data_IF_946686540081
#
_entry.id   IF_946686540081
#
_cell.length_a   1.000
_cell.length_b   1.000
_cell.length_c   1.000
_cell.angle_alpha   90.00
_cell.angle_beta   90.00
_cell.angle_gamma   90.00
#
_symmetry.space_group_name_H-M   'P 1'
#
loop_
_entity.id
_entity.type
_entity.pdbx_description
1 polymer ?
#
# COMPACT_ATOMS: atom_id res chain seq x y z
N UNK A 1 -12.10 -2.19 -26.72
CA UNK A 1 -13.28 -1.08 -25.91
C UNK A 1 -14.48 -2.00 -26.29
N UNK A 2 -15.57 -2.85 -25.88
CA UNK A 2 -16.88 -2.93 -25.89
C UNK A 2 -17.51 -1.80 -25.19
N UNK A 3 -18.82 -1.82 -25.82
CA UNK A 3 -19.58 -0.44 -25.57
C UNK A 3 -19.95 -0.48 -24.19
N UNK A 4 -19.51 -1.86 -23.43
CA UNK A 4 -20.08 -1.87 -22.44
C UNK A 4 -18.95 -0.98 -21.15
N UNK A 5 -17.35 -1.70 -21.70
CA UNK A 5 -16.53 -1.35 -20.88
C UNK A 5 -16.63 0.20 -20.54
N UNK A 6 -16.81 0.89 -21.77
CA UNK A 6 -16.41 2.53 -21.98
C UNK A 6 -18.08 3.13 -21.15
N UNK A 7 -18.72 2.28 -20.81
CA UNK A 7 -20.25 2.71 -19.92
C UNK A 7 -20.03 2.51 -18.62
N UNK A 8 -19.35 1.77 -18.31
CA UNK A 8 -18.60 1.07 -16.83
C UNK A 8 -17.54 2.26 -16.63
N UNK A 9 -16.40 2.49 -17.41
CA UNK A 9 -15.69 3.47 -17.08
C UNK A 9 -15.87 4.62 -16.45
N UNK A 10 -17.18 5.34 -17.43
CA UNK A 10 -17.57 6.79 -17.23
C UNK A 10 -18.72 6.32 -15.84
N UNK A 11 -19.17 5.70 -15.31
CA UNK A 11 -19.85 5.65 -14.24
C UNK A 11 -18.74 5.52 -13.24
N UNK A 12 -18.18 4.63 -13.13
CA UNK A 12 -16.91 4.83 -12.14
C UNK A 12 -15.98 6.44 -11.72
N UNK A 13 -15.95 6.58 -13.31
CA UNK A 13 -15.32 8.26 -13.64
C UNK A 13 -16.25 9.30 -12.51
N UNK A 14 -17.43 9.01 -13.02
CA UNK A 14 -18.37 10.13 -12.01
C UNK A 14 -18.35 10.03 -10.82
N UNK A 15 -18.31 8.22 -9.94
CA UNK A 15 -18.55 8.35 -8.42
C UNK A 15 -17.39 9.09 -8.40
N UNK A 16 -15.80 8.50 -8.76
CA UNK A 16 -14.78 8.83 -8.55
C UNK A 16 -14.70 10.64 -8.32
N UNK A 17 -15.17 11.08 -9.44
CA UNK A 17 -15.30 12.61 -9.04
C UNK A 17 -16.37 13.44 -7.99
N UNK A 18 -17.47 12.92 -7.76
CA UNK A 18 -18.46 13.41 -7.06
C UNK A 18 -18.31 13.15 -5.69
N UNK A 19 -17.57 11.69 -5.42
CA UNK A 19 -17.74 11.29 -3.92
C UNK A 19 -17.07 11.48 -2.98
N UNK A 20 -15.87 12.33 -3.18
CA UNK A 20 -14.58 12.58 -2.56
C UNK A 20 -15.44 14.49 -2.33
N UNK A 21 -16.09 14.92 -3.22
CA UNK A 21 -16.87 16.56 -2.73
C UNK A 21 -17.83 16.33 -2.08
N UNK A 22 -18.88 15.04 -2.33
CA UNK A 22 -19.59 14.44 -1.27
C UNK A 22 -19.45 14.64 0.37
N UNK A 23 -18.12 13.56 0.32
CA UNK A 23 -17.28 12.95 1.74
C UNK A 23 -16.67 14.70 1.94
N UNK A 24 -16.11 15.52 1.83
CA UNK A 24 -16.20 16.62 2.65
C UNK A 24 -16.69 17.67 3.08
N UNK A 25 -18.46 17.41 2.74
CA UNK A 25 -19.78 18.04 3.08
C UNK A 25 -19.97 16.92 4.57
N UNK A 26 -20.11 16.07 4.21
CA UNK A 26 -20.83 14.76 5.15
C UNK A 26 -19.37 14.68 6.19
N UNK A 27 -18.02 14.67 6.19
CA UNK A 27 -16.54 14.78 7.24
C UNK A 27 -16.64 13.15 6.85
N UNK A 28 -17.06 12.67 5.55
CA UNK A 28 -16.52 11.41 5.80
C UNK A 28 -15.37 11.00 4.56
N UNK A 29 -14.64 10.01 5.10
CA UNK A 29 -13.21 10.13 4.25
C UNK A 29 -13.83 9.22 2.18
N UNK A 30 -13.59 10.28 1.06
CA UNK A 30 -13.76 9.73 0.20
C UNK A 30 -13.92 8.45 -0.58
N UNK A 31 -12.83 7.76 0.04
CA UNK A 31 -12.29 6.33 -0.12
C UNK A 31 -13.48 5.09 0.20
N UNK A 32 -14.52 5.44 1.93
CA UNK A 32 -15.10 5.15 2.02
C UNK A 32 -16.25 4.99 1.21
N UNK A 33 -16.67 6.10 1.06
CA UNK A 33 -17.69 6.26 -0.36
C UNK A 33 -17.77 5.87 -1.07
N UNK A 34 -16.48 5.79 -1.92
CA UNK A 34 -16.25 4.72 -3.29
C UNK A 34 -16.49 3.56 -3.07
N UNK A 35 -15.92 3.08 -2.30
CA UNK A 35 -16.08 1.28 -1.60
C UNK A 35 -17.79 1.34 -1.52
N UNK A 36 -18.15 2.13 -0.59
CA UNK A 36 -19.69 1.73 -0.57
C UNK A 36 -20.06 1.89 -2.05
N UNK A 37 -20.30 3.17 -3.10
CA UNK A 37 -20.52 3.58 -4.21
C UNK A 37 -20.11 1.96 -5.29
N UNK A 38 -19.13 1.55 -5.15
CA UNK A 38 -18.76 0.67 -5.82
C UNK A 38 -19.44 -1.00 -5.76
N UNK A 39 -19.89 -1.23 -4.35
CA UNK A 39 -20.73 -2.01 -4.07
C UNK A 39 -22.19 -1.85 -4.58
N UNK A 40 -23.09 -0.84 -4.66
CA UNK A 40 -24.18 -0.48 -5.13
C UNK A 40 -23.86 -0.03 -6.73
N UNK A 41 -22.96 0.09 -7.42
CA UNK A 41 -23.41 -0.05 -8.75
C UNK A 41 -22.51 -1.21 -9.46
N UNK A 42 -22.12 -2.10 -8.95
CA UNK A 42 -21.40 -3.45 -8.95
C UNK A 42 -22.70 -4.46 -9.01
N UNK A 43 -22.12 -5.26 -7.44
CA UNK A 43 -22.97 -6.42 -7.20
C UNK A 43 -24.25 -5.81 -7.28
N UNK A 44 -24.82 -4.59 -6.76
CA UNK A 44 -26.48 -4.51 -6.05
C UNK A 44 -26.86 -3.93 -7.52
N UNK A 45 -26.71 -3.30 -8.29
CA UNK A 45 -27.39 -2.58 -9.49
C UNK A 45 -27.13 -3.50 -10.81
N UNK A 46 -25.73 -4.00 -10.67
CA UNK A 46 -25.15 -4.76 -12.21
C UNK A 46 -25.26 -3.73 -13.20
N UNK A 47 -24.82 -2.63 -12.98
CA UNK A 47 -24.31 -1.09 -13.69
C UNK A 47 -22.94 -1.34 -14.29
N UNK A 48 -21.82 -1.67 -13.52
CA UNK A 48 -20.92 -2.15 -13.68
C UNK A 48 -20.10 -3.38 -13.83
N UNK A 49 -20.16 -4.39 -15.25
CA UNK A 49 -19.49 -5.96 -14.75
C UNK A 49 -17.95 -5.84 -14.66
N UNK A 50 -17.64 -6.54 -14.01
CA UNK A 50 -16.11 -6.85 -14.02
C UNK A 50 -15.56 -7.43 -15.15
N UNK A 51 -15.31 -6.99 -16.30
CA UNK A 51 -14.71 -7.21 -17.28
C UNK A 51 -12.97 -7.44 -16.88
N UNK A 52 -12.97 -8.35 -17.68
CA UNK A 52 -11.21 -8.39 -17.70
C UNK A 52 -9.97 -6.94 -17.60
N UNK A 53 -10.80 -5.97 -18.74
CA UNK A 53 -10.32 -5.05 -18.62
C UNK A 53 -9.99 -3.94 -17.23
N UNK A 54 -11.73 -3.77 -17.02
CA UNK A 54 -11.36 -3.35 -15.47
C UNK A 54 -10.91 -3.63 -14.68
N UNK A 55 -10.92 -5.12 -14.66
CA UNK A 55 -10.27 -5.91 -13.40
C UNK A 55 -8.38 -5.62 -13.58
N UNK A 56 -7.68 -5.95 -14.59
CA UNK A 56 -6.68 -5.44 -14.77
C UNK A 56 -6.62 -3.65 -13.94
N UNK A 57 -6.99 -3.04 -14.64
CA UNK A 57 -7.31 -1.70 -14.05
C UNK A 57 -7.41 -1.21 -12.54
N UNK A 58 -7.62 -2.18 -11.87
CA UNK A 58 -8.27 -2.37 -10.79
C UNK A 58 -7.09 -3.17 -10.08
N UNK A 59 -6.66 -3.98 -10.34
CA UNK A 59 -5.64 -4.48 -9.88
C UNK A 59 -4.07 -3.50 -9.77
N UNK A 60 -3.98 -2.73 -10.87
CA UNK A 60 -3.19 -1.99 -11.37
C UNK A 60 -3.18 -0.65 -10.44
N UNK A 61 -4.37 -0.42 -9.30
CA UNK A 61 -4.66 0.89 -9.13
C UNK A 61 -4.25 0.47 -7.72
N UNK A 62 -4.80 -1.21 -7.00
CA UNK A 62 -4.49 -1.43 -5.90
C UNK A 62 -3.06 -1.98 -5.72
N UNK A 63 -2.27 -2.30 -7.04
CA UNK A 63 -0.77 -2.23 -6.50
C UNK A 63 -0.40 -1.33 -6.31
N UNK A 64 -0.47 0.10 -6.91
CA UNK A 64 0.27 1.55 -6.96
C UNK A 64 -0.59 2.40 -5.71
N UNK A 65 -1.47 1.73 -5.00
CA UNK A 65 -2.09 2.05 -3.80
C UNK A 65 -1.17 1.61 -2.80
N UNK A 66 -0.49 0.40 -2.37
CA UNK A 66 0.50 -0.48 -2.05
C UNK A 66 1.62 0.11 -2.04
N UNK A 67 2.21 0.42 -3.00
CA UNK A 67 3.31 1.20 -3.63
C UNK A 67 3.19 2.28 -2.86
N UNK A 68 2.60 3.01 -3.21
CA UNK A 68 2.11 4.69 -2.35
C UNK A 68 2.29 4.33 -0.73
N UNK A 69 1.42 3.26 -0.34
CA UNK A 69 1.96 3.16 1.56
C UNK A 69 3.12 2.55 1.94
N UNK A 70 3.55 2.11 0.60
CA UNK A 70 5.45 1.77 0.99
C UNK A 70 6.34 2.77 0.91
N UNK A 71 5.93 3.99 -0.41
CA UNK A 71 5.99 4.90 -0.07
C UNK A 71 6.33 6.19 0.67
N UNK A 72 5.05 6.38 1.40
CA UNK A 72 5.08 6.80 2.55
C UNK A 72 5.82 6.68 3.89
N UNK A 73 6.39 5.39 4.07
CA UNK A 73 7.74 5.09 5.11
C UNK A 73 8.58 6.58 5.56
N UNK A 74 8.44 7.14 6.41
CA UNK A 74 9.36 8.43 6.85
C UNK A 74 10.65 7.65 7.84
N UNK A 75 11.55 7.54 7.11
CA UNK A 75 12.73 6.35 7.64
C UNK A 75 13.39 7.71 8.94
N UNK A 76 13.10 9.06 8.16
CA UNK A 76 13.77 10.00 9.52
C UNK A 76 13.78 9.71 10.66
N UNK A 77 12.62 9.86 10.74
CA UNK A 77 11.47 9.85 12.34
C UNK A 77 11.88 8.50 12.87
N UNK A 78 12.12 7.76 12.59
CA UNK A 78 12.99 6.29 12.98
C UNK A 78 14.29 6.48 13.55
N UNK A 79 15.15 7.04 12.65
CA UNK A 79 16.56 7.34 13.00
C UNK A 79 16.54 8.50 13.96
N UNK A 80 16.09 9.28 13.68
CA UNK A 80 16.27 10.04 14.90
C UNK A 80 15.81 10.23 16.48
N UNK A 81 14.46 9.34 15.84
CA UNK A 81 13.80 9.36 17.65
C UNK A 81 14.55 7.92 18.40
N UNK A 82 15.31 7.03 17.71
CA UNK A 82 15.65 5.74 18.53
C UNK A 82 14.66 4.44 18.54
N UNK A 83 15.46 3.66 18.92
CA UNK A 83 14.38 1.85 18.51
C UNK A 83 13.59 2.21 20.27
N UNK A 84 13.85 3.18 20.84
CA UNK A 84 12.80 3.76 22.10
C UNK A 84 11.52 3.95 21.98
N UNK A 85 11.41 4.49 21.03
CA UNK A 85 10.18 4.78 20.41
C UNK A 85 9.68 4.46 19.86
N UNK A 86 9.67 3.35 19.52
CA UNK A 86 8.94 2.05 19.25
C UNK A 86 8.36 0.93 20.18
N UNK A 87 8.83 1.40 20.77
CA UNK A 87 8.17 0.19 22.29
C UNK A 87 7.19 0.39 22.69
N UNK A 88 6.59 1.51 23.02
CA UNK A 88 5.29 1.89 22.73
C UNK A 88 4.19 1.50 21.25
N UNK A 89 4.51 1.63 20.25
CA UNK A 89 3.47 1.59 19.29
C UNK A 89 3.67 -0.09 18.81
N UNK A 90 4.61 -0.56 19.28
CA UNK A 90 5.01 -1.81 19.15
C UNK A 90 4.22 -2.91 20.33
N UNK A 91 4.38 -2.06 21.90
CA UNK A 91 3.45 -2.52 22.80
C UNK A 91 2.05 -2.81 22.46
N UNK A 92 1.46 -2.02 22.35
CA UNK A 92 -0.21 -1.35 21.61
C UNK A 92 -0.22 -2.77 19.99
N UNK A 93 0.12 -2.80 19.07
CA UNK A 93 0.23 -3.94 18.41
C UNK A 93 0.22 -5.31 18.12
N UNK A 94 1.21 -5.31 19.42
CA UNK A 94 1.44 -6.85 20.15
C UNK A 94 0.16 -7.39 21.37
N UNK A 95 -0.42 -6.15 21.86
CA UNK A 95 -1.57 -6.71 22.32
C UNK A 95 -2.89 -6.19 21.54
N UNK A 96 -2.92 -6.16 20.72
CA UNK A 96 -4.05 -6.10 19.26
C UNK A 96 -4.35 -7.65 18.61
N UNK A 97 -2.84 -7.53 18.49
CA UNK A 97 -2.39 -9.34 17.65
C UNK A 97 -3.35 -10.72 18.99
N UNK A 98 -2.44 -10.14 20.34
CA UNK A 98 -2.80 -11.08 21.34
C UNK A 98 -4.41 -11.46 21.77
N UNK A 99 -5.15 -10.21 21.03
CA UNK A 99 -6.15 -9.74 21.74
C UNK A 99 -7.80 -10.51 20.80
N UNK A 100 -7.27 -10.46 19.54
CA UNK A 100 -7.48 -10.43 18.24
C UNK A 100 -7.30 -11.77 17.94
N UNK A 101 -6.18 -12.94 18.26
CA UNK A 101 -5.89 -14.23 18.35
C UNK A 101 -6.62 -14.90 19.52
N UNK A 102 -6.75 -14.27 20.69
CA UNK A 102 -7.77 -14.88 21.53
C UNK A 102 -9.07 -15.02 21.64
N UNK A 103 -9.57 -14.22 21.40
CA UNK A 103 -10.71 -13.71 20.02
C UNK A 103 -11.90 -14.74 19.13
N UNK A 104 -10.83 -14.74 17.99
CA UNK A 104 -10.81 -15.29 17.15
C UNK A 104 -10.87 -16.95 17.60
N UNK A 105 -10.02 -17.48 18.36
CA UNK A 105 -9.54 -18.91 18.89
C UNK A 105 -10.85 -19.30 19.84
N UNK A 106 -11.22 -18.47 20.88
CA UNK A 106 -12.54 -18.92 21.54
C UNK A 106 -13.72 -18.91 20.83
N UNK A 107 -13.67 -18.09 19.64
CA UNK A 107 -14.83 -18.17 18.71
C UNK A 107 -14.75 -19.23 17.67
N UNK A 108 -13.82 -20.19 17.55
CA UNK A 108 -13.45 -21.54 17.01
C UNK A 108 -13.38 -21.08 15.72
N UNK A 109 -13.22 -19.60 15.16
CA UNK A 109 -13.01 -19.21 13.82
C UNK A 109 -11.78 -19.71 13.18
N UNK A 110 -11.19 -19.40 12.06
CA UNK A 110 -9.92 -19.68 11.61
C UNK A 110 -9.02 -18.38 11.81
N UNK A 111 -7.86 -18.91 11.78
CA UNK A 111 -6.74 -18.13 12.94
C UNK A 111 -6.26 -17.10 11.61
N UNK A 112 -6.72 -17.16 10.36
CA UNK A 112 -6.61 -16.09 9.47
C UNK A 112 -7.53 -14.62 9.57
N UNK A 113 -8.58 -14.87 10.28
CA UNK A 113 -9.36 -13.80 10.96
C UNK A 113 -8.80 -12.69 11.76
N UNK A 114 -7.88 -13.52 12.61
CA UNK A 114 -7.11 -12.72 13.42
C UNK A 114 -5.97 -11.87 12.90
N UNK A 115 -5.32 -12.31 11.59
CA UNK A 115 -4.66 -11.46 10.91
C UNK A 115 -5.67 -10.29 10.47
N UNK A 116 -6.90 -10.18 10.50
CA UNK A 116 -7.68 -9.67 9.27
C UNK A 116 -8.17 -8.82 10.65
N UNK A 117 -8.67 -8.57 11.64
CA UNK A 117 -8.76 -7.76 12.83
C UNK A 117 -7.50 -7.13 13.00
N UNK A 118 -6.43 -7.68 12.87
CA UNK A 118 -4.91 -6.70 13.53
C UNK A 118 -5.05 -5.84 12.08
N UNK A 119 -5.37 -5.49 11.08
CA UNK A 119 -5.18 -4.97 9.84
C UNK A 119 -6.10 -3.42 10.90
N UNK A 120 -4.81 -2.38 10.02
CA UNK A 120 -5.45 -0.76 10.30
C UNK A 120 -5.52 -0.25 8.89
N UNK A 121 -5.79 0.72 8.35
CA UNK A 121 -5.35 1.83 7.26
C UNK A 121 -4.41 2.66 7.49
N UNK A 122 -3.65 2.93 7.19
CA UNK A 122 -2.74 3.73 7.33
C UNK A 122 -3.52 5.07 6.85
N UNK A 123 -4.17 5.31 5.50
CA UNK A 123 -4.53 6.34 5.14
C UNK A 123 -5.60 7.08 6.16
N UNK A 124 -6.21 6.23 6.20
CA UNK A 124 -7.44 6.87 6.74
C UNK A 124 -7.51 7.33 8.03
N UNK A 125 -6.18 6.60 8.84
CA UNK A 125 -5.35 7.14 10.46
C UNK A 125 -5.05 8.63 9.87
N UNK A 126 -4.10 8.41 8.72
CA UNK A 126 -3.52 10.18 8.65
C UNK A 126 -4.81 11.04 7.92
N UNK A 127 -5.94 10.90 7.35
CA UNK A 127 -6.75 11.50 6.65
C UNK A 127 -7.59 12.12 7.89
N UNK A 128 -7.75 11.19 9.13
CA UNK A 128 -8.41 11.95 10.26
C UNK A 128 -7.24 12.88 11.19
N UNK A 129 -5.90 12.19 11.22
CA UNK A 129 -5.16 13.47 12.02
C UNK A 129 -4.74 14.57 11.76
N UNK A 130 -4.87 14.61 10.25
CA UNK A 130 -4.91 15.73 9.10
C UNK A 130 -6.17 16.87 9.62
N UNK A 131 -7.18 16.31 9.33
CA UNK A 131 -8.38 17.22 9.58
C UNK A 131 -8.38 17.59 10.97
N UNK A 132 -8.20 16.71 11.82
CA UNK A 132 -8.48 17.12 13.44
C UNK A 132 -7.00 18.31 13.89
N UNK A 133 -6.02 17.99 12.82
CA UNK A 133 -4.68 18.86 13.25
C UNK A 133 -3.53 18.46 14.13
N UNK A 134 -4.47 17.15 14.16
CA UNK A 134 -3.15 16.47 15.63
C UNK A 134 -2.31 15.49 15.20
N UNK A 135 -1.77 15.54 13.69
CA UNK A 135 -1.11 14.88 13.53
C UNK A 135 0.59 15.26 14.06
N UNK A 136 0.64 16.71 14.56
CA UNK A 136 2.10 16.97 14.56
C UNK A 136 2.22 16.58 16.14
N UNK A 137 0.91 16.09 16.85
CA UNK A 137 1.10 16.55 18.16
C UNK A 137 2.04 14.82 18.63
N UNK A 138 2.16 14.30 20.18
CA UNK A 138 2.80 13.16 20.81
C UNK A 138 1.88 12.24 20.26
N UNK A 139 0.45 12.11 20.52
CA UNK A 139 -0.49 11.09 20.11
C UNK A 139 -0.80 10.73 18.95
N UNK A 140 -0.86 12.15 17.95
CA UNK A 140 -0.88 11.98 16.85
C UNK A 140 0.01 10.74 15.96
N UNK A 141 0.97 11.24 16.30
CA UNK A 141 2.56 10.81 15.35
C UNK A 141 2.73 9.11 16.72
N UNK A 142 2.08 8.62 17.27
CA UNK A 142 1.93 7.67 17.95
C UNK A 142 0.87 6.54 17.55
N UNK A 143 -0.25 7.51 17.34
CA UNK A 143 -1.51 6.64 16.57
C UNK A 143 -0.84 5.93 15.03
N UNK A 144 -0.29 7.07 14.16
CA UNK A 144 0.16 7.14 12.98
C UNK A 144 1.09 5.68 13.11
N UNK A 145 2.64 5.80 14.02
CA UNK A 145 3.20 4.83 14.13
C UNK A 145 2.76 3.28 14.49
N UNK A 146 1.75 3.53 15.38
CA UNK A 146 1.22 2.25 15.52
C UNK A 146 -0.02 1.29 14.10
N UNK A 147 -0.44 2.51 13.40
CA UNK A 147 -1.12 2.22 12.44
C UNK A 147 0.20 1.48 10.87
N UNK A 148 0.88 2.31 11.17
CA UNK A 148 1.96 2.25 10.46
C UNK A 148 2.67 0.62 10.63
N UNK A 149 2.91 0.39 11.34
CA UNK A 149 3.65 -0.84 12.06
C UNK A 149 2.24 -2.21 11.82
N UNK A 150 1.35 -1.71 12.51
CA UNK A 150 0.11 -2.66 12.11
C UNK A 150 0.09 -3.48 10.48
N UNK A 151 0.00 -2.33 9.63
CA UNK A 151 0.00 -2.34 8.27
C UNK A 151 0.89 -3.26 7.55
N UNK A 152 2.27 -2.77 8.24
CA UNK A 152 3.71 -3.75 7.64
C UNK A 152 4.03 -4.78 8.13
N UNK A 153 3.44 -5.26 9.76
CA UNK A 153 3.72 -6.34 10.15
C UNK A 153 2.04 -7.76 9.95
N UNK A 154 0.97 -6.84 9.52
CA UNK A 154 0.13 -7.67 9.60
C UNK A 154 0.18 -8.22 7.68
N UNK A 155 0.43 -7.60 6.99
CA UNK A 155 0.67 -8.03 5.26
C UNK A 155 2.37 -8.81 5.53
N UNK A 156 3.09 -8.72 5.99
CA UNK A 156 4.43 -9.79 6.32
C UNK A 156 3.92 -10.85 7.01
N UNK A 157 2.64 -10.87 7.97
CA UNK A 157 2.46 -11.97 8.80
C UNK A 157 1.13 -12.95 7.56
N UNK A 158 0.45 -12.34 7.24
CA UNK A 158 -0.56 -12.66 6.12
C UNK A 158 0.43 -13.44 4.66
N UNK A 159 1.34 -12.54 4.37
CA UNK A 159 2.11 -13.87 3.70
C UNK A 159 2.79 -14.75 3.97
N UNK A 160 3.30 -15.17 5.11
CA UNK A 160 4.05 -15.63 5.32
C UNK A 160 2.98 -16.71 5.90
N UNK A 161 1.75 -16.58 6.10
CA UNK A 161 0.80 -17.43 6.14
C UNK A 161 -0.03 -18.24 5.20
N UNK A 162 0.06 -17.14 4.18
CA UNK A 162 -1.09 -17.71 3.10
C UNK A 162 0.61 -18.63 2.38
N UNK A 163 1.44 -18.46 2.81
CA UNK A 163 2.93 -19.32 1.93
C UNK A 163 2.76 -20.37 2.70
N UNK A 164 2.61 -20.48 3.71
CA UNK A 164 3.06 -22.25 4.96
C UNK A 164 1.73 -22.95 4.22
N UNK A 165 0.42 -22.33 4.23
CA UNK A 165 -0.91 -22.69 3.74
C UNK A 165 -1.28 -23.56 2.56
N UNK A 166 -0.15 -22.75 1.74
CA UNK A 166 -0.42 -23.44 0.52
C UNK A 166 1.17 -24.68 0.04
N UNK A 167 1.85 -24.45 0.52
CA UNK A 167 2.63 -25.10 0.99
C UNK A 167 2.70 -26.78 1.58
N UNK A 168 1.02 -26.81 2.37
CA UNK A 168 0.72 -27.85 3.71
C UNK A 168 1.95 -28.43 4.62
N UNK A 169 2.56 -27.08 4.68
CA UNK A 169 2.98 -26.79 6.05
C UNK A 169 4.56 -26.61 5.83
N UNK A 170 5.49 -27.20 6.48
CA UNK A 170 6.98 -27.05 6.75
C UNK A 170 7.30 -27.37 5.32
N UNK A 171 7.62 -26.63 4.07
CA UNK A 171 8.01 -27.28 2.82
C UNK A 171 9.47 -26.46 2.19
N UNK A 172 9.93 -27.11 1.26
CA UNK A 172 10.79 -26.07 0.37
C UNK A 172 9.94 -24.73 0.00
N UNK A 173 8.91 -24.72 -0.23
CA UNK A 173 8.52 -23.83 -0.97
C UNK A 173 8.11 -22.29 0.00
N UNK A 174 8.45 -23.15 1.73
CA UNK A 174 8.81 -21.57 2.60
C UNK A 174 10.23 -21.35 2.57
N UNK A 175 11.02 -21.91 1.73
CA UNK A 175 12.92 -21.35 1.79
C UNK A 175 12.79 -20.08 0.21
N UNK A 176 11.62 -20.37 -0.22
CA UNK A 176 10.98 -19.44 -1.23
C UNK A 176 11.06 -17.77 -0.70
N UNK A 177 10.63 -17.90 0.46
CA UNK A 177 9.92 -16.79 1.40
C UNK A 177 11.35 -15.95 1.69
N UNK A 178 12.24 -16.43 2.20
CA UNK A 178 13.60 -16.82 3.07
C UNK A 178 14.46 -16.25 1.39
N UNK A 179 14.28 -16.45 0.56
CA UNK A 179 15.25 -16.08 -1.18
C UNK A 179 14.68 -15.15 -1.16
N UNK A 180 13.43 -14.89 -1.30
CA UNK A 180 13.07 -13.64 -1.76
C UNK A 180 12.97 -12.03 -1.14
N UNK A 181 13.21 -12.60 0.06
CA UNK A 181 13.85 -11.37 1.05
C UNK A 181 15.27 -11.12 1.04
N UNK A 182 15.84 -12.12 0.43
CA UNK A 182 17.65 -11.96 -0.26
C UNK A 182 17.61 -11.34 -1.01
N UNK A 183 17.20 -12.01 -1.99
CA UNK A 183 16.76 -10.65 -3.36
C UNK A 183 16.54 -9.22 -3.45
N UNK A 184 15.23 -9.20 -2.84
CA UNK A 184 14.65 -7.72 -2.51
C UNK A 184 15.72 -6.60 -1.85
N UNK A 185 16.29 -7.57 -0.32
CA UNK A 185 17.58 -6.45 0.16
C UNK A 185 18.61 -6.78 -0.95
N UNK A 186 19.24 -7.76 -1.58
CA UNK A 186 20.24 -7.38 -2.87
C UNK A 186 19.85 -6.41 -3.93
N UNK A 187 18.89 -6.16 -4.02
CA UNK A 187 18.08 -5.17 -4.81
C UNK A 187 17.87 -4.15 -4.27
N UNK A 188 17.75 -3.55 -2.66
CA UNK A 188 17.77 -2.38 -2.85
C UNK A 188 19.06 -1.90 -2.60
N UNK A 189 20.19 -3.35 -1.97
CA UNK A 189 21.86 -2.83 -2.20
C UNK A 189 22.17 -2.61 -3.10
N UNK A 190 22.04 -3.01 -4.24
CA UNK A 190 21.93 -2.43 -5.75
C UNK A 190 21.57 -0.99 -6.44
N UNK A 191 20.48 -0.54 -6.12
CA UNK A 191 20.10 0.32 -6.34
C UNK A 191 20.66 1.44 -5.57
N UNK A 192 20.46 1.29 -4.50
CA UNK A 192 21.19 2.23 -2.97
C UNK A 192 22.73 2.91 -3.50
N UNK A 193 23.73 2.02 -4.51
CA UNK A 193 24.87 2.03 -4.70
C UNK A 193 25.25 2.31 -5.92
N UNK A 194 24.05 2.42 -6.68
CA UNK A 194 23.90 2.36 -8.14
C UNK A 194 23.60 4.24 -8.18
N UNK A 195 22.58 4.67 -7.15
CA UNK A 195 21.91 6.16 -6.92
C UNK A 195 23.39 6.53 -6.47
N UNK A 196 23.82 6.24 -5.53
CA UNK A 196 25.35 6.75 -4.72
C UNK A 196 26.46 7.16 -6.01
N UNK A 197 26.76 6.04 -6.66
CA UNK A 197 27.80 6.13 -8.20
C UNK A 197 26.60 7.22 -9.23
N UNK A 198 25.87 7.37 -9.40
CA UNK A 198 25.22 8.40 -10.37
C UNK A 198 23.80 9.34 -9.68
N UNK A 199 24.71 10.13 -9.18
CA UNK A 199 23.81 11.19 -8.48
C UNK A 199 23.31 12.84 -9.38
N UNK A 200 23.59 12.51 -10.64
CA UNK A 200 23.34 13.30 -11.75
C UNK A 200 21.86 12.36 -12.22
N UNK A 201 22.16 11.18 -12.51
CA UNK A 201 20.79 10.80 -12.71
C UNK A 201 19.73 10.61 -12.28
N UNK A 202 20.20 10.52 -10.94
CA UNK A 202 18.89 10.20 -9.92
C UNK A 202 18.41 11.76 -9.72
N UNK A 203 18.86 12.92 -9.66
CA UNK A 203 18.64 14.02 -9.38
C UNK A 203 17.75 14.40 -10.58
N UNK A 204 17.90 14.09 -11.72
CA UNK A 204 16.79 14.13 -12.84
C UNK A 204 15.08 13.84 -12.27
N UNK A 205 15.80 12.65 -12.39
CA UNK A 205 14.28 11.97 -11.74
C UNK A 205 13.77 12.70 -10.66
N UNK A 206 14.01 13.48 -10.08
CA UNK A 206 13.28 14.26 -8.93
C UNK A 206 13.04 15.75 -9.34
N UNK A 207 13.53 15.98 -10.56
CA UNK A 207 13.55 17.57 -11.15
C UNK A 207 11.83 17.25 -11.75
N UNK A 208 11.10 18.10 -11.32
CA UNK A 208 9.41 18.58 -11.36
C UNK A 208 9.43 19.11 -12.95
N UNK A 209 10.58 19.37 -13.58
CA UNK A 209 10.85 20.17 -14.87
C UNK A 209 10.97 19.26 -15.87
N UNK A 210 11.00 17.64 -15.47
CA UNK A 210 12.20 16.84 -16.40
C UNK A 210 10.64 16.46 -17.40
N UNK A 211 10.80 16.99 -18.47
CA UNK A 211 9.58 16.36 -19.75
C UNK A 211 9.03 14.96 -19.55
N UNK A 212 10.36 14.05 -19.52
CA UNK A 212 9.84 12.60 -19.81
C UNK A 212 9.30 11.97 -18.24
N UNK A 213 9.61 12.60 -17.56
CA UNK A 213 8.69 12.11 -16.23
C UNK A 213 10.02 10.98 -15.52
N UNK A 214 10.57 10.71 -15.67
CA UNK A 214 11.74 9.91 -15.38
C UNK A 214 11.27 9.50 -14.09
N UNK A 215 11.06 10.22 -12.94
CA UNK A 215 10.63 9.50 -12.00
C UNK A 215 9.37 9.02 -11.96
N UNK A 216 8.38 9.21 -12.53
CA UNK A 216 6.61 8.31 -12.60
C UNK A 216 6.83 6.76 -12.94
N UNK A 217 7.63 6.90 -14.61
CA UNK A 217 8.19 5.92 -15.48
C UNK A 217 8.86 4.73 -14.28
N UNK A 218 10.42 5.11 -13.83
CA UNK A 218 11.51 4.14 -13.08
C UNK A 218 10.28 3.90 -11.66
N UNK A 219 9.37 4.44 -11.25
CA UNK A 219 8.88 4.15 -9.80
C UNK A 219 7.43 2.93 -10.06
N UNK A 220 7.44 3.08 -11.60
CA UNK A 220 5.81 1.81 -12.12
C UNK A 220 6.80 1.14 -12.52
N UNK A 221 8.28 0.82 -13.05
CA UNK A 221 9.12 -0.19 -13.34
C UNK A 221 9.75 -0.78 -12.56
N UNK A 222 9.80 0.23 -11.41
CA UNK A 222 10.69 -0.83 -10.06
C UNK A 222 9.33 -1.46 -9.09
N UNK A 223 7.96 -0.71 -8.92
CA UNK A 223 7.05 -1.44 -8.44
C UNK A 223 6.58 -2.45 -9.45
N UNK A 224 6.63 -2.93 -10.73
CA UNK A 224 6.35 -3.85 -11.78
C UNK A 224 7.73 -4.75 -11.95
N UNK A 225 9.04 -4.25 -11.65
CA UNK A 225 9.65 -5.26 -11.64
C UNK A 225 9.52 -6.39 -10.14
N UNK A 226 9.35 -5.72 -8.81
CA UNK A 226 9.23 -6.98 -7.49
C UNK A 226 7.78 -7.61 -7.61
N UNK A 227 6.76 -6.60 -8.25
CA UNK A 227 5.60 -7.98 -8.35
C UNK A 227 5.77 -8.90 -9.43
N UNK A 228 6.85 -8.85 -10.12
CA UNK A 228 7.08 -9.97 -10.91
C UNK A 228 7.68 -11.01 -10.29
N UNK A 229 8.85 -10.63 -9.26
CA UNK A 229 9.43 -10.98 -8.25
C UNK A 229 8.71 -11.99 -7.73
N UNK A 230 7.99 -11.00 -6.99
CA UNK A 230 6.91 -11.65 -5.85
C UNK A 230 6.41 -12.57 -6.64
N UNK A 231 5.74 -12.71 -7.99
CA UNK A 231 5.00 -13.76 -8.54
C UNK A 231 5.91 -14.94 -8.36
N UNK A 232 7.13 -14.49 -9.32
CA UNK A 232 7.94 -15.51 -9.52
C UNK A 232 8.28 -16.61 -8.35
N UNK A 233 8.57 -16.14 -6.97
CA UNK A 233 8.71 -16.68 -5.88
C UNK A 233 7.30 -16.84 -5.21
N UNK A 234 5.85 -17.40 -5.83
CA UNK A 234 4.71 -17.50 -5.38
C UNK A 234 4.26 -16.51 -3.78
N UNK A 235 4.75 -15.33 -4.06
CA UNK A 235 4.41 -14.60 -3.12
C UNK A 235 3.34 -13.50 -3.52
N UNK A 236 2.27 -13.09 -2.64
CA UNK A 236 1.62 -12.19 -3.01
C UNK A 236 1.90 -10.83 -3.69
N UNK A 237 1.49 -10.65 -5.24
CA UNK A 237 2.04 -9.23 -5.75
C UNK A 237 2.29 -7.92 -4.92
N UNK A 238 1.42 -8.03 -4.13
CA UNK A 238 0.87 -6.74 -3.37
C UNK A 238 1.82 -6.49 -2.01
N UNK A 239 3.07 -7.47 -1.80
CA UNK A 239 3.69 -7.25 -1.00
C UNK A 239 4.98 -6.64 -1.97
N UNK A 240 5.15 -7.13 -3.05
CA UNK A 240 6.01 -6.68 -3.78
C UNK A 240 5.86 -5.15 -4.59
N UNK A 241 4.68 -4.94 -5.08
CA UNK A 241 4.63 -3.22 -5.07
C UNK A 241 4.88 -2.59 -3.46
N UNK A 242 4.28 -2.75 -2.71
CA UNK A 242 4.77 -2.31 -0.77
C UNK A 242 6.07 -1.92 -1.15
N UNK A 243 6.73 -2.96 -0.71
CA UNK A 243 8.28 -3.32 -1.09
C UNK A 243 9.05 -2.23 -1.89
N UNK A 244 8.48 -2.46 -3.09
CA UNK A 244 9.33 -1.23 -3.91
C UNK A 244 8.91 0.13 -3.51
N UNK A 245 7.91 0.58 -3.12
CA UNK A 245 7.75 2.36 -2.29
C UNK A 245 8.64 2.44 -1.41
N UNK A 246 8.68 0.83 -0.88
CA UNK A 246 9.85 1.25 0.46
C UNK A 246 10.97 1.34 0.18
N UNK A 247 11.50 0.42 -0.86
CA UNK A 247 12.91 0.41 -1.41
C UNK A 247 13.06 2.04 -1.92
N UNK A 248 11.96 2.74 -2.92
CA UNK A 248 12.24 3.91 -3.34
C UNK A 248 12.36 4.76 -2.11
N UNK A 249 11.61 4.89 -0.92
CA UNK A 249 11.70 5.72 0.48
C UNK A 249 12.89 6.03 0.97
N UNK A 250 13.10 4.39 1.38
CA UNK A 250 14.63 4.39 1.05
C UNK A 250 16.14 4.83 0.62
N UNK A 251 16.03 5.27 -0.53
CA UNK A 251 16.90 5.33 -1.45
C UNK A 251 16.74 7.00 -1.42
N UNK A 252 15.94 7.45 -1.79
CA UNK A 252 15.50 8.80 -2.27
C UNK A 252 14.97 9.80 -1.08
N UNK A 253 15.43 10.72 -0.52
CA UNK A 253 15.43 11.55 0.57
C UNK A 253 14.33 13.09 0.18
N UNK A 254 14.76 13.44 -1.22
CA UNK A 254 14.03 14.50 -1.51
C UNK A 254 12.73 14.25 -2.94
N UNK A 255 11.68 13.40 -2.29
CA UNK A 255 10.53 13.12 -2.77
C UNK A 255 9.17 13.84 -3.16
N UNK A 256 9.32 14.97 -2.73
CA UNK A 256 8.29 16.11 -2.58
C UNK A 256 7.43 16.15 -3.82
N UNK A 257 7.70 16.35 -4.81
CA UNK A 257 7.29 16.71 -6.18
C UNK A 257 6.90 15.27 -6.81
N UNK A 258 7.51 14.32 -7.13
CA UNK A 258 7.31 12.87 -7.42
C UNK A 258 6.14 12.52 -6.54
N UNK A 259 6.29 12.26 -5.32
CA UNK A 259 5.25 11.82 -4.46
C UNK A 259 3.95 12.83 -4.80
N UNK A 260 3.89 13.85 -5.13
CA UNK A 260 2.49 14.39 -5.43
C UNK A 260 2.26 13.81 -6.86
N UNK A 261 2.98 14.17 -7.61
CA UNK A 261 2.60 13.72 -9.01
C UNK A 261 1.80 12.17 -9.37
N UNK A 262 2.93 11.19 -8.54
CA UNK A 262 2.72 9.67 -8.73
C UNK A 262 1.22 9.70 -7.91
N UNK A 263 1.19 10.30 -6.81
CA UNK A 263 -0.94 10.40 -5.76
C UNK A 263 -1.76 11.23 -6.75
N UNK A 264 -1.09 12.33 -7.36
CA UNK A 264 -2.06 13.12 -8.29
C UNK A 264 -2.73 12.02 -9.35
N UNK A 265 -1.30 11.24 -10.31
CA UNK A 265 -1.32 10.39 -11.12
C UNK A 265 -2.88 8.63 -10.43
N UNK A 266 -2.34 8.48 -9.34
CA UNK A 266 -3.01 7.46 -8.77
C UNK A 266 -3.90 7.60 -8.19
N UNK A 267 -4.39 8.28 -7.40
CA UNK A 267 -5.84 8.81 -7.07
C UNK A 267 -6.68 9.43 -8.01
N UNK A 268 -6.20 9.81 -8.92
CA UNK A 268 -7.31 10.53 -9.65
C UNK A 268 -7.73 10.13 -10.82
N UNK A 269 -6.99 8.56 -11.01
CA UNK A 269 -8.30 7.73 -12.16
C UNK A 269 -7.87 5.91 -11.76
N UNK A 270 -6.46 5.61 -10.95
CA UNK A 270 -6.05 4.13 -10.81
C UNK A 270 -7.10 3.96 -9.59
N UNK A 271 -6.79 4.33 -8.58
CA UNK A 271 -7.30 3.46 -7.18
C UNK A 271 -8.65 3.82 -7.46
N UNK A 272 -9.15 5.23 -7.83
CA UNK A 272 -10.71 5.16 -7.77
C UNK A 272 -11.76 4.04 -8.16
N UNK A 273 -10.90 3.26 -9.37
CA UNK A 273 -11.29 2.00 -10.25
C UNK A 273 -11.06 0.65 -9.03
N UNK A 274 -9.95 0.47 -8.50
CA UNK A 274 -10.02 -0.28 -7.53
C UNK A 274 -11.03 -0.40 -6.48
#
# INVERSE_FOLDING_TARGET
MEEFEAVSLVIISIGAFVLPLVGQRIKIPGIVLEIAYGITVGPVLGWVDSSEFISGLAILGFLLLMFLSGFEIELDTFREKGLRTLALPMSIYLLTVATSFYLISSLGYPIFLALVLCTTSVDIVITILRSDGTIKTKYGQTLFMVALLADILTLLAATVYASFINAGGLSISNLNVILYFIVVIMLLRIIRRVAWWNPQLFSRMFDGNDPDELGIRSSIALMLILVGISVFFDIEAILGAFLAGTIFAFTFSNRGTLESSLKGFSYGFLIPIF
#
